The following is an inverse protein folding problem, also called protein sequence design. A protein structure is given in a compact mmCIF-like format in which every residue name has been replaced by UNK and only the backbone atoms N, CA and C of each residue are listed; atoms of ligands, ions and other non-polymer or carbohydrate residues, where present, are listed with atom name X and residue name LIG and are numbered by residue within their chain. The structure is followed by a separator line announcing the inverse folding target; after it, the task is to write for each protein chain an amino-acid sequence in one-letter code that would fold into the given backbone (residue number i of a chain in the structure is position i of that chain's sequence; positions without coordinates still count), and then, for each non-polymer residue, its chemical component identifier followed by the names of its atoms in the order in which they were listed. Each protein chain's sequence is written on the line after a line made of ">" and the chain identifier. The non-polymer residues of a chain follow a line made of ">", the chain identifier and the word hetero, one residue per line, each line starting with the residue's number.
data_IF_260614119526
#
_entry.id   IF_260614119526
#
_cell.length_a   1.000
_cell.length_b   1.000
_cell.length_c   1.000
_cell.angle_alpha   90.00
_cell.angle_beta   90.00
_cell.angle_gamma   90.00
#
_symmetry.space_group_name_H-M   'P 1'
#
loop_
_entity.id
_entity.type
_entity.pdbx_description
1 polymer ?
#
# COMPACT_ATOMS: atom_id res chain seq x y z
N UNK A 1 -20.96 -6.94 10.81
CA UNK A 1 -19.86 -5.85 11.00
C UNK A 1 -18.70 -5.80 10.33
N UNK A 2 -17.56 -5.07 9.79
CA UNK A 2 -16.73 -5.03 8.84
C UNK A 2 -16.58 -4.67 7.46
N UNK A 3 -15.84 -5.22 6.63
CA UNK A 3 -16.14 -4.62 5.25
C UNK A 3 -17.15 -4.66 4.58
N UNK A 4 -17.49 -4.12 3.92
CA UNK A 4 -18.75 -3.86 2.73
C UNK A 4 -18.55 -4.36 1.03
N UNK A 5 -17.66 -4.46 0.99
CA UNK A 5 -16.75 -5.61 -0.40
C UNK A 5 -16.14 -6.19 -0.09
N UNK A 6 -15.14 -6.91 -1.26
CA UNK A 6 -14.63 -7.83 -1.35
C UNK A 6 -13.64 -7.16 -0.67
N UNK A 7 -12.24 -8.04 0.40
CA UNK A 7 -11.19 -7.65 1.20
C UNK A 7 -9.88 -8.10 -0.14
N UNK A 8 -8.94 -7.19 -0.61
CA UNK A 8 -7.72 -6.68 -1.43
C UNK A 8 -6.77 -7.65 -0.88
N UNK A 9 -6.56 -7.17 0.06
CA UNK A 9 -5.08 -7.62 1.20
C UNK A 9 -5.43 -7.29 2.74
N UNK A 10 -4.45 -8.01 3.02
CA UNK A 10 -4.21 -8.42 4.56
C UNK A 10 -2.60 -8.22 4.97
N UNK A 11 -2.26 -7.66 6.26
CA UNK A 11 -0.78 -7.42 6.34
C UNK A 11 -0.98 -7.54 8.00
N UNK A 12 -0.11 -7.96 8.79
CA UNK A 12 0.44 -7.63 10.32
C UNK A 12 1.67 -7.78 10.28
N UNK A 13 1.77 -7.11 11.58
CA UNK A 13 3.51 -7.08 12.40
C UNK A 13 3.27 -7.65 13.66
N UNK A 14 3.53 -7.45 14.44
CA UNK A 14 4.35 -7.75 15.77
C UNK A 14 3.10 -8.03 17.02
N UNK A 15 2.26 -7.42 17.13
CA UNK A 15 0.89 -7.06 17.83
C UNK A 15 0.09 -8.57 17.55
N UNK A 16 -0.95 -8.80 18.18
CA UNK A 16 -2.13 -9.51 17.96
C UNK A 16 -3.07 -8.69 17.16
N UNK A 17 -2.64 -8.21 15.57
CA UNK A 17 -3.93 -7.10 15.18
C UNK A 17 -3.39 -7.18 13.63
N UNK A 18 -4.14 -7.58 13.03
CA UNK A 18 -4.35 -7.51 11.58
C UNK A 18 -4.62 -5.97 10.94
N UNK A 19 -3.89 -5.49 9.78
CA UNK A 19 -4.47 -4.54 8.68
C UNK A 19 -5.49 -5.01 7.95
N UNK A 20 -6.36 -4.71 6.96
CA UNK A 20 -7.12 -4.66 5.94
C UNK A 20 -7.69 -4.00 4.86
N UNK A 21 -7.46 -3.96 3.99
CA UNK A 21 -8.28 -3.14 3.00
C UNK A 21 -9.55 -3.97 2.39
N UNK A 22 -10.51 -3.10 2.49
CA UNK A 22 -11.38 -3.60 1.44
C UNK A 22 -11.82 -2.49 0.04
N UNK A 23 -12.10 -3.29 -1.13
CA UNK A 23 -12.28 -2.63 -2.26
C UNK A 23 -13.02 -1.53 -2.81
N UNK A 24 -14.21 -1.67 -3.00
CA UNK A 24 -15.18 -0.33 -2.84
C UNK A 24 -15.72 0.17 -2.05
N UNK A 25 -15.47 -0.60 -0.60
CA UNK A 25 -15.65 -0.03 0.55
C UNK A 25 -14.79 1.38 1.14
N UNK A 26 -13.42 1.39 -0.13
CA UNK A 26 -13.12 2.55 0.56
C UNK A 26 -12.48 2.62 1.46
N UNK A 27 -12.41 1.54 2.55
CA UNK A 27 -11.72 1.13 3.83
C UNK A 27 -10.25 0.57 3.94
N UNK A 28 -9.35 1.31 5.03
CA UNK A 28 -8.68 0.28 5.98
C UNK A 28 -9.22 0.35 7.30
N UNK A 29 -8.99 -1.39 7.27
CA UNK A 29 -9.06 -1.56 8.90
C UNK A 29 -8.26 -2.26 9.83
N UNK A 30 -8.05 -1.40 11.21
CA UNK A 30 -7.08 -2.23 11.80
C UNK A 30 -7.99 -2.96 12.54
N UNK A 31 -7.79 -4.93 12.83
CA UNK A 31 -8.72 -5.69 13.77
C UNK A 31 -8.08 -5.56 15.24
N UNK A 32 -8.79 -5.10 16.20
CA UNK A 32 -7.42 -5.53 17.48
C UNK A 32 -8.32 -7.22 18.27
N UNK A 33 -8.04 -7.96 17.73
CA UNK A 33 -7.92 -9.13 17.99
C UNK A 33 -8.48 -9.76 19.34
N UNK A 34 -7.39 -9.11 20.57
CA UNK A 34 -7.89 -9.48 22.01
C UNK A 34 -8.84 -8.77 22.62
N UNK A 35 -8.84 -7.00 21.68
CA UNK A 35 -10.12 -6.15 22.53
C UNK A 35 -11.41 -6.47 21.61
N UNK A 36 -11.84 -7.03 20.87
CA UNK A 36 -12.49 -7.54 19.90
C UNK A 36 -13.34 -6.41 19.14
N UNK A 37 -12.43 -5.64 18.81
CA UNK A 37 -12.78 -4.13 17.86
C UNK A 37 -12.13 -4.08 16.81
N UNK A 38 -12.38 -2.81 16.25
CA UNK A 38 -11.80 -2.34 15.13
C UNK A 38 -11.62 -1.67 15.18
N UNK A 39 -10.47 -0.40 14.49
CA UNK A 39 -10.31 0.84 13.64
C UNK A 39 -10.64 0.67 12.11
N UNK A 40 -11.12 1.57 11.77
CA UNK A 40 -11.74 2.23 10.34
C UNK A 40 -11.19 3.48 10.04
N UNK A 41 -10.51 3.42 8.72
CA UNK A 41 -9.87 4.76 8.48
C UNK A 41 -10.69 4.61 7.06
N UNK A 42 -10.75 6.13 6.34
CA UNK A 42 -11.34 6.88 5.68
C UNK A 42 -10.65 7.61 4.62
N UNK A 43 -10.19 7.61 3.46
CA UNK A 43 -9.08 8.59 2.91
C UNK A 43 -9.15 8.53 1.42
N UNK A 44 -9.29 7.23 0.66
CA UNK A 44 -9.56 7.32 -0.50
C UNK A 44 -11.10 7.60 -0.93
N UNK A 45 -11.72 7.89 -2.09
CA UNK A 45 -12.85 7.53 -2.60
C UNK A 45 -13.19 6.41 -3.40
N UNK A 46 -11.30 5.28 -3.55
CA UNK A 46 -11.24 4.63 -4.98
C UNK A 46 -11.18 3.30 -4.31
N UNK A 47 -11.16 2.09 -4.75
CA UNK A 47 -10.62 1.35 -4.95
C UNK A 47 -9.42 1.00 -3.80
N UNK A 48 -9.43 0.56 -2.73
CA UNK A 48 -8.27 0.09 -1.81
C UNK A 48 -7.65 -0.95 -2.29
N UNK A 49 -6.62 -1.43 -2.71
CA UNK A 49 -6.14 -2.83 -2.81
C UNK A 49 -4.93 -3.14 -2.64
N UNK A 50 -4.14 -1.89 -2.03
CA UNK A 50 -2.82 -2.48 -1.15
C UNK A 50 -2.50 -2.11 -0.05
N UNK A 51 -2.35 -2.92 0.81
CA UNK A 51 -1.89 -2.41 2.36
C UNK A 51 -0.92 -3.49 2.77
N UNK A 52 -0.02 -2.31 3.88
CA UNK A 52 1.30 -2.80 4.34
C UNK A 52 1.67 -2.05 5.21
N UNK A 53 1.52 -2.50 6.87
CA UNK A 53 2.48 -1.75 8.04
C UNK A 53 3.90 -1.50 7.96
N UNK A 54 4.47 -0.16 8.12
CA UNK A 54 5.17 -0.01 7.99
C UNK A 54 6.37 -0.16 9.63
N UNK A 55 4.90 0.12 10.54
CA UNK A 55 5.64 -0.26 11.78
C UNK A 55 4.37 -0.46 13.13
N UNK A 56 4.11 -0.39 14.03
CA UNK A 56 2.93 -0.84 14.68
C UNK A 56 2.22 0.55 14.49
N UNK A 57 2.73 1.96 14.42
CA UNK A 57 2.14 3.36 14.42
C UNK A 57 1.78 3.49 13.22
N UNK A 58 2.47 3.15 11.78
CA UNK A 58 2.37 3.59 10.24
C UNK A 58 1.95 2.68 9.55
N UNK A 59 1.16 2.91 8.28
CA UNK A 59 0.97 2.00 7.05
C UNK A 59 0.99 2.77 6.34
N UNK A 60 0.99 1.96 4.88
CA UNK A 60 0.60 2.17 3.83
C UNK A 60 -0.74 1.89 2.74
N UNK A 61 -1.23 2.41 1.71
CA UNK A 61 -2.09 1.90 0.95
C UNK A 61 -2.13 2.28 -0.21
N UNK A 62 -2.79 1.64 -1.00
CA UNK A 62 -2.32 2.27 -2.47
C UNK A 62 -3.96 1.87 -2.98
N UNK A 63 -4.32 2.34 -4.23
CA UNK A 63 -5.94 2.63 -4.83
C UNK A 63 -5.49 2.30 -6.36
N UNK A 64 -7.02 2.38 -6.87
CA UNK A 64 -7.05 1.84 -8.52
C UNK A 64 -7.55 3.32 -9.12
N UNK A 65 -7.10 4.28 -8.13
CA UNK A 65 -6.24 5.70 -8.91
C UNK A 65 -5.15 6.40 -8.69
N UNK A 66 -4.41 5.24 -8.36
CA UNK A 66 -2.83 5.36 -8.45
C UNK A 66 -2.24 5.87 -7.08
N UNK A 67 -3.14 6.65 -6.46
CA UNK A 67 -2.46 7.08 -4.83
C UNK A 67 -1.92 5.84 -4.18
N UNK A 68 -0.58 6.04 -3.23
CA UNK A 68 -0.27 6.08 -2.37
C UNK A 68 -0.44 6.87 -1.00
N UNK A 69 -1.13 6.33 -0.15
CA UNK A 69 -2.01 7.37 1.17
C UNK A 69 -0.85 6.65 1.74
N UNK A 70 -0.06 7.40 3.09
CA UNK A 70 0.88 7.21 4.64
C UNK A 70 -0.06 7.34 5.56
N UNK A 71 0.09 6.38 6.75
CA UNK A 71 -1.15 6.76 7.47
C UNK A 71 -0.43 6.42 9.04
N UNK A 72 -1.37 7.34 9.70
CA UNK A 72 -0.73 6.85 11.38
C UNK A 72 -2.04 6.39 12.38
N UNK A 73 -1.97 5.10 12.82
CA UNK A 73 -2.83 4.35 13.32
C UNK A 73 -4.09 5.09 13.95
N UNK A 74 -3.23 6.47 14.93
CA UNK A 74 -4.24 7.43 15.44
C UNK A 74 -4.70 8.18 15.04
N UNK A 75 -4.66 8.12 13.91
CA UNK A 75 -5.11 9.26 12.79
C UNK A 75 -6.07 8.81 12.05
N UNK A 76 -7.70 9.11 11.89
CA UNK A 76 -8.72 9.17 10.63
C UNK A 76 -8.35 9.52 9.09
N UNK A 77 -7.86 10.26 9.20
CA UNK A 77 -7.10 10.90 7.52
C UNK A 77 -5.69 10.36 7.50
N UNK A 78 -5.12 10.07 6.37
CA UNK A 78 -4.28 10.06 5.83
C UNK A 78 -3.49 10.79 6.17
N UNK A 79 -2.07 11.34 6.98
CA UNK A 79 -0.57 12.14 6.75
C UNK A 79 -0.41 12.46 5.98
N UNK A 80 -0.53 11.84 4.46
CA UNK A 80 0.18 12.38 3.28
C UNK A 80 -0.41 11.46 2.41
N UNK A 81 -0.97 11.82 1.24
CA UNK A 81 -1.34 10.99 -0.05
C UNK A 81 -0.56 11.89 -1.59
N UNK A 82 0.29 10.79 -2.07
CA UNK A 82 0.68 10.90 -3.23
C UNK A 82 -0.12 10.28 -4.61
N UNK A 83 -0.41 11.25 -5.48
CA UNK A 83 -1.67 11.47 -6.51
C UNK A 83 -0.90 10.86 -7.45
N UNK A 84 -1.02 9.65 -8.36
CA UNK A 84 -0.94 9.01 -9.73
C UNK A 84 0.76 8.70 -9.57
N UNK A 85 0.92 7.89 -8.32
CA UNK A 85 2.59 7.61 -8.25
C UNK A 85 2.39 6.59 -9.35
N UNK A 86 2.19 6.16 -10.10
CA UNK A 86 2.82 5.46 -11.63
C UNK A 86 2.19 6.20 -12.65
N UNK A 87 1.92 7.24 -12.35
CA UNK A 87 1.59 8.20 -14.12
C UNK A 87 0.08 8.12 -14.53
N UNK A 88 0.23 8.70 -15.49
CA UNK A 88 -1.04 8.08 -15.92
C UNK A 88 -1.00 7.38 -17.49
N UNK A 89 -2.16 6.14 -17.60
CA UNK A 89 -1.94 5.61 -18.92
C UNK A 89 -2.80 6.15 -19.86
N UNK A 90 -3.54 5.29 -20.36
CA UNK A 90 -4.15 5.55 -21.67
C UNK A 90 -5.80 6.86 -21.48
N UNK A 91 -6.39 5.98 -20.19
CA UNK A 91 -7.58 6.83 -20.30
C UNK A 91 -7.42 7.26 -18.77
N UNK A 92 -6.76 6.79 -17.38
CA UNK A 92 -7.08 6.95 -16.05
C UNK A 92 -5.27 6.91 -15.56
N UNK A 93 -4.81 7.18 -14.24
CA UNK A 93 -4.57 6.68 -13.85
C UNK A 93 -3.75 5.44 -13.76
N UNK A 94 -2.59 4.69 -13.37
CA UNK A 94 -1.86 3.68 -13.56
C UNK A 94 -2.53 3.02 -12.01
N UNK A 95 -2.94 2.12 -11.94
CA UNK A 95 -3.27 1.48 -11.04
C UNK A 95 -2.06 1.22 -9.87
N UNK A 96 -1.72 1.15 -8.61
CA UNK A 96 -1.02 0.28 -7.84
C UNK A 96 -1.32 -0.44 -7.59
N UNK A 97 -0.91 -1.77 -8.27
CA UNK A 97 -1.29 -3.38 -7.97
C UNK A 97 -0.29 -4.25 -7.09
N UNK A 98 0.66 -3.39 -6.38
CA UNK A 98 1.81 -4.20 -5.51
C UNK A 98 2.04 -3.04 -4.72
N UNK A 99 2.25 -3.36 -3.23
CA UNK A 99 3.05 -2.41 -2.06
C UNK A 99 4.23 -3.59 -1.51
N UNK A 100 5.32 -2.90 -0.93
CA UNK A 100 5.94 -3.68 -0.38
C UNK A 100 7.09 -2.68 0.63
N UNK A 101 6.78 -3.01 1.93
CA UNK A 101 8.03 -1.34 2.71
C UNK A 101 9.27 -2.77 3.37
N UNK A 102 9.91 -1.86 3.30
CA UNK A 102 11.10 -2.38 4.44
C UNK A 102 10.85 -1.75 5.84
N UNK A 103 10.23 -3.39 6.58
CA UNK A 103 9.59 -2.81 8.13
C UNK A 103 10.91 -1.86 9.37
N UNK A 104 10.27 -0.90 9.49
CA UNK A 104 10.67 0.16 10.22
C UNK A 104 11.70 0.69 10.27
N UNK A 105 11.63 0.94 8.68
CA UNK A 105 12.66 2.03 7.77
C UNK A 105 11.75 2.72 6.92
N UNK A 106 12.39 3.93 6.17
CA UNK A 106 11.25 4.78 5.17
C UNK A 106 10.84 4.68 3.84
N UNK A 107 11.58 3.44 3.77
CA UNK A 107 11.84 3.12 1.90
C UNK A 107 10.26 2.11 2.11
N UNK A 108 9.74 2.42 0.97
CA UNK A 108 8.43 1.77 0.47
C UNK A 108 8.95 1.44 -0.85
N UNK A 109 8.33 0.19 -1.12
CA UNK A 109 8.43 0.12 -3.42
C UNK A 109 6.82 0.08 -3.53
N UNK A 110 6.40 0.18 -4.61
CA UNK A 110 5.45 0.21 -5.54
C UNK A 110 5.23 -0.58 -6.93
N UNK A 111 4.64 -0.80 -7.60
CA UNK A 111 4.54 -1.63 -8.60
C UNK A 111 3.03 -1.65 -9.29
N UNK A 112 2.98 -1.09 -10.43
CA UNK A 112 1.98 -1.17 -11.42
C UNK A 112 2.13 -2.01 -13.18
N UNK A 113 1.11 -1.60 -13.96
CA UNK A 113 1.68 -2.32 -15.21
C UNK A 113 2.29 -1.30 -16.29
N UNK A 114 2.68 0.15 -15.71
CA UNK A 114 3.41 1.00 -16.51
C UNK A 114 4.94 0.42 -16.66
N UNK A 115 5.11 -0.54 -16.27
CA UNK A 115 6.55 -1.17 -17.04
C UNK A 115 7.13 -0.94 -15.67
N UNK A 116 6.92 -0.12 -14.51
CA UNK A 116 8.05 0.33 -13.72
C UNK A 116 7.66 -0.23 -12.05
N UNK A 117 8.81 -0.40 -11.34
CA UNK A 117 8.45 -0.34 -10.05
C UNK A 117 9.30 0.81 -9.32
N UNK A 118 8.82 1.28 -8.51
CA UNK A 118 9.24 2.62 -7.71
C UNK A 118 9.43 2.83 -6.20
N UNK A 119 10.67 3.05 -6.26
CA UNK A 119 11.01 3.41 -4.24
C UNK A 119 10.67 4.80 -3.90
N UNK A 120 10.45 4.82 -3.19
CA UNK A 120 9.73 5.80 -1.85
C UNK A 120 10.70 6.16 -0.87
N UNK A 121 10.26 7.62 -0.23
CA UNK A 121 11.17 7.98 0.79
C UNK A 121 10.23 8.22 1.50
N UNK A 122 10.05 8.17 2.98
CA UNK A 122 9.41 8.68 3.70
C UNK A 122 9.86 9.47 4.71
N UNK A 123 8.96 10.61 4.67
CA UNK A 123 10.01 12.08 5.32
C UNK A 123 10.28 11.50 7.05
N UNK A 124 10.85 12.06 8.10
CA UNK A 124 11.22 11.27 9.29
C UNK A 124 9.84 11.53 10.00
N UNK A 125 9.18 12.27 9.60
CA UNK A 125 7.79 12.52 10.24
C UNK A 125 6.36 12.19 9.61
N UNK A 126 6.39 11.29 8.38
CA UNK A 126 5.93 10.91 7.81
C UNK A 126 4.85 11.04 7.09
N UNK A 127 4.85 12.71 7.43
CA UNK A 127 3.93 13.46 6.42
C UNK A 127 4.33 14.05 4.87
N UNK A 128 5.46 13.46 4.28
CA UNK A 128 6.20 13.27 3.02
C UNK A 128 6.27 11.61 2.11
N UNK A 129 6.45 11.94 1.00
CA UNK A 129 6.28 10.80 0.26
C UNK A 129 7.21 11.01 -1.17
N UNK A 130 8.78 10.50 -1.09
CA UNK A 130 9.35 11.68 -2.10
C UNK A 130 9.76 9.86 -2.99
N UNK A 131 9.62 10.35 -4.22
CA UNK A 131 10.10 9.48 -5.23
C UNK A 131 11.76 8.93 -5.57
N UNK A 132 12.33 7.94 -5.03
CA UNK A 132 14.18 7.64 -4.99
C UNK A 132 14.54 6.79 -6.35
N UNK A 133 13.91 6.36 -6.82
CA UNK A 133 14.42 5.55 -8.13
C UNK A 133 13.20 4.77 -8.53
N UNK A 134 13.62 4.42 -10.42
CA UNK A 134 12.26 3.81 -11.01
C UNK A 134 13.29 3.10 -11.17
N UNK A 135 12.30 1.49 -11.36
CA UNK A 135 13.89 0.42 -11.90
C UNK A 135 12.86 -0.13 -13.08
N UNK A 136 12.89 -0.15 -14.08
CA UNK A 136 12.09 -1.06 -15.09
C UNK A 136 11.82 -2.20 -15.38
N UNK A 137 10.69 -2.96 -14.98
CA UNK A 137 10.30 -3.87 -15.04
C UNK A 137 9.20 -4.35 -16.19
N UNK A 138 9.36 -5.24 -17.14
CA UNK A 138 8.21 -5.44 -18.27
C UNK A 138 7.33 -6.49 -17.74
N UNK A 139 6.15 -5.64 -18.10
CA UNK A 139 4.72 -6.78 -17.30
C UNK A 139 3.61 -6.12 -16.01
N UNK A 140 3.04 -6.51 -15.13
CA UNK A 140 1.93 -6.33 -14.26
C UNK A 140 3.20 -6.60 -12.85
N UNK A 141 2.97 -6.10 -12.33
CA UNK A 141 3.64 -6.41 -11.13
C UNK A 141 2.67 -6.35 -10.36
N UNK A 142 2.53 -8.14 -10.38
CA UNK A 142 1.35 -8.12 -9.61
C UNK A 142 1.93 -9.24 -7.38
N UNK A 143 2.91 -8.62 -7.37
CA UNK A 143 3.66 -8.65 -6.12
C UNK A 143 4.82 -8.11 -5.95
N UNK A 144 5.03 -7.42 -5.18
CA UNK A 144 6.33 -7.10 -4.19
C UNK A 144 6.55 -7.62 -2.86
N UNK A 145 7.91 -7.68 -2.34
CA UNK A 145 8.28 -7.94 -1.20
C UNK A 145 9.63 -7.74 -0.59
N UNK A 146 9.83 -6.59 0.42
CA UNK A 146 11.83 -6.34 0.51
C UNK A 146 12.18 -8.07 0.94
N UNK A 147 13.12 -8.30 1.29
CA UNK A 147 13.92 -9.61 1.78
C UNK A 147 13.84 -9.22 2.87
N UNK A 148 14.01 -9.87 4.33
CA UNK A 148 14.17 -9.32 5.93
C UNK A 148 15.37 -8.66 6.03
N UNK A 149 16.30 -8.44 5.53
CA UNK A 149 17.68 -7.98 5.29
C UNK A 149 18.25 -7.03 4.68
N UNK A 150 16.98 -6.52 3.81
CA UNK A 150 16.76 -5.33 3.10
C UNK A 150 17.74 -4.86 2.04
N UNK A 151 17.88 -6.31 1.60
CA UNK A 151 19.70 -6.36 0.53
C UNK A 151 18.95 -6.32 -0.85
N UNK A 152 17.57 -7.40 -1.23
CA UNK A 152 16.99 -7.12 -2.38
C UNK A 152 15.39 -7.50 -2.54
N UNK A 153 14.63 -7.07 -3.12
CA UNK A 153 13.60 -7.02 -3.80
C UNK A 153 12.86 -8.43 -4.06
N UNK A 154 11.55 -8.76 -4.24
CA UNK A 154 11.51 -9.66 -5.26
C UNK A 154 9.55 -8.94 -5.55
N UNK A 155 10.10 -9.40 -7.15
CA UNK A 155 8.89 -8.96 -7.90
C UNK A 155 8.15 -9.68 -9.11
N UNK A 156 6.80 -10.08 -8.10
CA UNK A 156 6.02 -11.15 -9.11
C UNK A 156 5.47 -10.65 -10.39
N UNK A 157 6.24 -10.64 -11.59
CA UNK A 157 5.88 -9.93 -12.66
C UNK A 157 4.83 -10.92 -13.84
N UNK A 158 3.53 -10.70 -14.36
CA UNK A 158 2.68 -11.35 -14.80
C UNK A 158 2.50 -10.63 -16.41
N UNK A 159 1.66 -11.34 -17.37
CA UNK A 159 1.19 -10.76 -18.37
C UNK A 159 0.22 -10.09 -18.64
N UNK A 160 -0.57 -10.64 -17.10
CA UNK A 160 -1.86 -10.01 -16.69
C UNK A 160 -1.92 -9.41 -15.68
N UNK A 161 -2.97 -8.74 -15.18
CA UNK A 161 -3.56 -8.47 -13.72
C UNK A 161 -3.49 -9.66 -12.79
N UNK A 162 -3.27 -10.14 -11.67
CA UNK A 162 -3.95 -10.94 -10.69
C UNK A 162 -5.84 -11.06 -10.80
N UNK A 163 -6.12 -12.31 -10.57
CA UNK A 163 -7.34 -12.54 -10.63
C UNK A 163 -8.08 -12.36 -9.17
#
# INVERSE_FOLDING_TARGET
>A
FGHQDSIQAIDSYIRDRAITVGARDASARIWKIPEESQLVFHGSQHSIDCVKLIDEQHFVTADDNGSISLWAVLKKKPLTTYPVAHGLGTSAPNWVTALAVMRNTDLIASGSSDGTIRLWKCSQDFRKLEPIVNIPVVGFVNSLEFSPNGKFIIAGIGKEHRL
#
